data_IF_684941809362
#
_entry.id   IF_684941809362
#
_cell.length_a   1.000
_cell.length_b   1.000
_cell.length_c   1.000
_cell.angle_alpha   90.00
_cell.angle_beta   90.00
_cell.angle_gamma   90.00
#
_symmetry.space_group_name_H-M   'P 1'
#
loop_
_entity.id
_entity.type
_entity.pdbx_description
1 polymer ?
#
# COMPACT_ATOMS: atom_id res chain seq x y z
N UNK A 1 -13.25 -9.27 5.61
CA UNK A 1 -13.85 -9.92 5.12
C UNK A 1 -12.76 -11.43 4.99
N UNK A 2 -13.43 -12.42 5.33
CA UNK A 2 -12.48 -13.16 5.05
C UNK A 2 -12.45 -14.02 3.54
N UNK A 3 -11.66 -14.40 2.55
CA UNK A 3 -11.51 -14.98 1.48
C UNK A 3 -10.73 -15.82 1.10
N UNK A 4 -10.56 -16.91 0.15
CA UNK A 4 -9.44 -17.81 -0.50
C UNK A 4 -8.66 -17.07 -1.13
N UNK A 5 -7.32 -16.73 -1.31
CA UNK A 5 -6.72 -16.10 -2.23
C UNK A 5 -6.78 -16.08 -3.06
N UNK A 6 -7.47 -17.45 -3.85
CA UNK A 6 -7.63 -17.55 -5.65
C UNK A 6 -9.21 -16.98 -5.84
N UNK A 7 -9.98 -16.15 -5.30
CA UNK A 7 -11.19 -16.07 -5.35
C UNK A 7 -11.17 -14.71 -6.44
N UNK A 8 -11.90 -14.96 -7.57
CA UNK A 8 -12.39 -14.31 -8.65
C UNK A 8 -12.55 -12.61 -8.27
N UNK A 9 -11.40 -12.32 -8.94
CA UNK A 9 -11.67 -10.84 -8.61
C UNK A 9 -12.74 -10.26 -8.88
N UNK A 10 -13.71 -10.00 -10.24
CA UNK A 10 -15.00 -9.72 -9.91
C UNK A 10 -15.78 -9.73 -9.10
N UNK A 11 -16.12 -10.69 -8.31
CA UNK A 11 -16.66 -10.66 -7.10
C UNK A 11 -16.12 -10.29 -5.98
N UNK A 12 -14.63 -10.12 -5.87
CA UNK A 12 -14.42 -9.23 -4.87
C UNK A 12 -14.59 -7.66 -4.72
N UNK A 13 -14.31 -6.98 -6.42
CA UNK A 13 -14.71 -5.73 -6.95
C UNK A 13 -16.17 -5.79 -7.13
N UNK A 14 -16.72 -6.24 -6.75
CA UNK A 14 -18.30 -6.19 -6.73
C UNK A 14 -18.68 -5.62 -4.94
N UNK A 15 -17.89 -6.34 -4.07
CA UNK A 15 -17.74 -6.51 -3.05
C UNK A 15 -17.58 -4.79 -2.60
N UNK A 16 -16.40 -4.73 -2.78
CA UNK A 16 -15.70 -3.27 -2.58
C UNK A 16 -16.82 -2.26 -3.14
N UNK A 17 -16.96 -2.10 -4.21
CA UNK A 17 -17.99 -1.06 -4.75
C UNK A 17 -19.12 -1.12 -4.47
N UNK A 18 -20.36 -2.07 -4.26
CA UNK A 18 -21.62 -2.14 -4.28
C UNK A 18 -21.83 -2.65 -2.85
N UNK A 19 -21.47 -3.42 -2.14
CA UNK A 19 -21.71 -3.72 -0.75
C UNK A 19 -21.18 -2.94 0.23
N UNK A 20 -19.71 -2.42 0.06
CA UNK A 20 -18.57 -1.70 1.24
C UNK A 20 -18.92 -0.51 0.40
N UNK A 21 -20.00 -0.21 -0.61
CA UNK A 21 -20.06 1.27 -1.41
C UNK A 21 -18.48 1.90 -1.25
N UNK A 22 -17.50 1.80 -1.66
CA UNK A 22 -16.66 2.12 -1.83
C UNK A 22 -16.30 2.81 -3.39
N UNK A 23 -16.06 4.23 -3.81
CA UNK A 23 -15.60 5.34 -4.33
C UNK A 23 -14.39 4.47 -5.69
N UNK A 24 -14.54 4.19 -6.85
CA UNK A 24 -13.29 3.88 -7.19
C UNK A 24 -12.81 4.30 -7.38
N UNK A 25 -10.94 4.18 -7.25
CA UNK A 25 -9.97 4.81 -7.32
C UNK A 25 -9.61 5.60 -8.03
N UNK A 26 -9.41 6.75 -8.50
CA UNK A 26 -8.53 7.13 -9.20
C UNK A 26 -6.99 7.33 -9.21
N UNK A 27 -6.46 6.37 -8.43
CA UNK A 27 -4.81 5.98 -8.11
C UNK A 27 -4.92 4.76 -6.79
N UNK A 28 -3.60 3.82 -7.24
CA UNK A 28 -3.53 2.91 -6.28
C UNK A 28 -2.24 3.00 -5.69
N UNK A 29 -1.72 3.19 -4.66
CA UNK A 29 -0.58 3.25 -3.98
C UNK A 29 -0.30 1.93 -3.37
N UNK A 30 0.55 1.22 -3.82
CA UNK A 30 0.84 0.00 -3.05
C UNK A 30 2.11 0.33 -2.49
N UNK A 31 1.83 0.09 -1.04
CA UNK A 31 3.04 0.21 -0.11
C UNK A 31 3.56 -1.13 0.28
N UNK A 32 4.88 -1.50 0.08
CA UNK A 32 5.79 -2.55 0.80
C UNK A 32 7.02 -2.08 1.52
N UNK A 33 7.13 -3.04 2.19
CA UNK A 33 8.67 -2.71 3.09
C UNK A 33 8.53 -3.90 4.51
N UNK A 34 9.03 -3.68 5.26
CA UNK A 34 9.55 -4.68 6.84
C UNK A 34 8.70 -5.15 7.02
N UNK A 35 7.70 -5.74 7.44
CA UNK A 35 6.50 -6.88 8.13
C UNK A 35 6.77 -6.17 9.85
N UNK A 36 8.63 -6.31 10.40
CA UNK A 36 9.00 -6.26 11.50
C UNK A 36 8.94 -4.97 11.58
N UNK A 37 8.72 -4.51 13.19
CA UNK A 37 9.19 -3.25 13.80
C UNK A 37 10.35 -2.15 13.12
N UNK A 38 10.31 -1.25 12.85
CA UNK A 38 11.59 -0.35 12.54
C UNK A 38 11.64 0.61 12.86
N UNK A 39 12.65 1.49 13.28
CA UNK A 39 12.37 2.93 13.69
C UNK A 39 12.68 3.94 12.52
N UNK A 40 11.86 4.50 11.77
CA UNK A 40 12.18 5.69 10.91
C UNK A 40 12.89 6.72 11.58
N UNK A 41 13.58 7.81 11.47
CA UNK A 41 14.26 8.62 11.03
C UNK A 41 13.71 9.52 11.36
N UNK A 42 13.55 10.44 12.28
CA UNK A 42 12.30 11.59 12.74
C UNK A 42 11.65 12.73 11.37
N UNK A 43 12.29 12.95 10.97
CA UNK A 43 12.36 14.13 9.85
C UNK A 43 12.03 13.42 8.31
N UNK A 44 12.73 11.95 8.10
CA UNK A 44 11.89 10.96 7.65
C UNK A 44 10.12 10.24 7.56
N UNK A 45 10.36 10.36 9.24
CA UNK A 45 8.70 9.46 9.44
C UNK A 45 7.80 11.07 8.82
N UNK A 46 7.72 12.24 9.32
CA UNK A 46 7.26 13.21 9.19
C UNK A 46 7.31 13.22 7.40
N UNK A 47 7.82 13.80 6.77
CA UNK A 47 7.88 13.76 5.70
C UNK A 47 7.18 12.38 4.80
N UNK A 48 7.55 11.27 4.98
CA UNK A 48 6.60 9.93 4.72
C UNK A 48 5.28 9.92 4.97
N UNK A 49 5.06 10.51 6.43
CA UNK A 49 3.42 10.38 6.76
C UNK A 49 2.64 11.99 6.18
N UNK A 50 3.49 12.60 6.09
CA UNK A 50 2.91 14.03 5.21
C UNK A 50 2.71 14.12 3.93
N UNK A 51 3.85 13.38 2.86
CA UNK A 51 3.65 12.96 1.63
C UNK A 51 2.70 11.97 1.17
N UNK A 52 2.59 10.73 1.85
CA UNK A 52 1.55 9.93 1.91
C UNK A 52 0.27 10.15 2.14
N UNK A 53 -0.16 10.76 2.98
CA UNK A 53 -1.73 11.71 3.20
C UNK A 53 -1.83 12.51 2.28
N UNK A 54 -1.12 13.49 1.79
CA UNK A 54 -1.60 14.49 1.23
C UNK A 54 -2.20 14.17 -0.38
N UNK A 55 -1.05 12.89 -0.95
CA UNK A 55 -1.27 12.19 -2.53
C UNK A 55 -2.62 11.52 -2.39
N UNK A 56 -2.75 11.03 -0.97
CA UNK A 56 -3.47 10.12 -1.00
C UNK A 56 -5.03 10.52 -1.36
N UNK A 57 -5.13 11.82 -0.30
CA UNK A 57 -6.19 12.77 -0.29
C UNK A 57 -6.08 14.04 -1.28
N UNK A 58 -5.42 14.01 -1.91
CA UNK A 58 -5.30 14.93 -3.47
C UNK A 58 -5.72 14.20 -4.55
N UNK A 59 -5.60 12.90 -4.93
CA UNK A 59 -6.10 12.29 -5.84
C UNK A 59 -7.09 11.29 -5.84
N UNK A 60 -7.66 11.18 -4.72
CA UNK A 60 -8.63 10.20 -4.20
C UNK A 60 -8.12 8.45 -4.15
N UNK A 61 -7.03 8.25 -3.59
CA UNK A 61 -6.31 7.15 -3.71
C UNK A 61 -6.68 5.94 -2.83
N UNK A 62 -6.49 4.97 -3.25
CA UNK A 62 -6.65 3.87 -2.24
C UNK A 62 -5.28 3.45 -1.79
N UNK A 63 -5.04 3.32 -0.52
CA UNK A 63 -3.88 2.71 0.05
C UNK A 63 -3.84 1.16 0.13
N UNK A 64 -3.33 0.52 -0.52
CA UNK A 64 -2.94 -0.81 -0.43
C UNK A 64 -1.71 -1.47 0.58
N UNK A 65 -1.88 -1.95 1.26
CA UNK A 65 -1.04 -2.66 2.56
C UNK A 65 -1.35 -3.78 3.00
N UNK A 66 0.15 -4.42 4.04
CA UNK A 66 -0.66 -5.80 4.65
C UNK A 66 -1.87 -5.53 5.63
N UNK A 67 -1.83 -4.52 6.11
CA UNK A 67 -3.25 -3.80 7.17
C UNK A 67 -2.50 -4.55 8.84
N UNK A 68 -1.48 -5.33 8.88
CA UNK A 68 -1.04 -5.64 10.04
C UNK A 68 -0.65 -4.16 10.81
N UNK A 69 -0.53 -3.81 12.82
CA UNK A 69 0.21 -3.35 12.89
C UNK A 69 1.62 -3.59 13.23
N UNK A 70 2.12 -3.82 12.52
CA UNK A 70 3.88 -3.77 12.88
C UNK A 70 4.37 -3.36 11.62
N UNK A 71 5.49 -3.08 11.44
CA UNK A 71 6.70 -2.53 10.08
C UNK A 71 6.16 -1.60 9.53
N UNK A 72 6.15 -1.17 8.00
CA UNK A 72 5.53 -0.46 7.57
C UNK A 72 3.88 0.10 7.44
N UNK A 73 3.40 -0.74 7.53
CA UNK A 73 1.61 -0.73 7.82
C UNK A 73 1.15 -0.07 9.35
N UNK A 74 2.09 -0.55 10.19
CA UNK A 74 1.91 0.24 11.17
C UNK A 74 2.83 2.13 10.75
N UNK A 75 3.43 2.31 9.99
CA UNK A 75 3.79 3.59 9.96
C UNK A 75 2.68 4.47 9.07
N UNK A 76 2.06 3.23 7.85
CA UNK A 76 0.51 3.85 7.21
C UNK A 76 -0.27 4.39 8.18
N UNK A 77 -0.46 3.62 9.14
CA UNK A 77 -1.30 3.69 10.23
C UNK A 77 -0.92 4.91 10.98
N UNK A 78 0.16 5.31 11.54
CA UNK A 78 0.44 6.10 12.60
C UNK A 78 0.13 7.40 11.89
N UNK A 79 0.45 7.73 10.12
CA UNK A 79 0.66 8.17 9.27
C UNK A 79 -1.11 8.91 9.16
N UNK A 80 -2.24 7.97 9.25
CA UNK A 80 -3.85 8.00 8.86
C UNK A 80 -4.35 8.69 10.07
N UNK A 81 -3.61 8.19 11.39
CA UNK A 81 -4.02 8.45 12.57
C UNK A 81 -3.82 10.33 12.92
N UNK A 82 -2.69 10.41 12.44
CA UNK A 82 -2.01 12.07 12.62
C UNK A 82 -3.41 12.59 11.79
N UNK A 83 -3.40 12.34 10.54
CA UNK A 83 -4.20 12.99 9.58
C UNK A 83 -5.69 12.98 10.01
N UNK A 84 -6.41 12.05 10.83
CA UNK A 84 -7.53 11.38 10.77
C UNK A 84 -8.31 12.70 12.05
N UNK A 85 -7.60 13.27 12.71
CA UNK A 85 -8.46 14.54 13.41
C UNK A 85 -8.50 15.96 12.60
N UNK A 86 -8.13 16.01 11.62
CA UNK A 86 -8.25 17.17 10.74
C UNK A 86 -8.95 17.45 9.46
N UNK A 87 -9.51 16.19 9.00
CA UNK A 87 -10.33 16.02 7.53
C UNK A 87 -11.35 15.57 7.74
N UNK A 88 -12.50 15.93 6.85
CA UNK A 88 -13.83 15.16 6.63
C UNK A 88 -13.38 14.13 5.51
N UNK A 89 -12.77 13.87 4.48
CA UNK A 89 -12.35 13.01 3.38
C UNK A 89 -12.15 11.76 3.97
N UNK A 90 -12.40 10.45 4.09
CA UNK A 90 -12.04 9.65 4.34
C UNK A 90 -10.74 8.48 3.46
N UNK A 91 -9.98 8.75 3.54
CA UNK A 91 -8.28 8.13 3.01
C UNK A 91 -8.80 6.12 2.95
N UNK A 92 -9.35 5.88 1.90
CA UNK A 92 -9.68 4.49 1.81
C UNK A 92 -8.78 3.64 1.87
N UNK A 93 -7.74 3.04 3.17
CA UNK A 93 -6.43 2.33 3.62
C UNK A 93 -7.01 0.89 3.70
N UNK A 94 -6.82 -0.04 2.80
CA UNK A 94 -6.79 -1.45 2.92
C UNK A 94 -6.28 -2.43 2.81
N UNK A 95 -6.50 -3.41 4.19
CA UNK A 95 -5.15 -4.14 4.71
C UNK A 95 -5.46 -5.61 3.99
N UNK A 96 -4.82 -6.33 3.33
CA UNK A 96 -4.78 -7.50 2.91
C UNK A 96 -3.55 -8.51 3.78
N UNK A 97 -4.16 -8.95 4.46
CA UNK A 97 -2.82 -9.63 5.37
C UNK A 97 -3.28 -11.24 5.30
N UNK A 98 -2.29 -12.40 5.49
CA UNK A 98 -2.87 -13.35 5.90
C UNK A 98 -3.51 -13.91 6.38
N UNK A 99 -4.87 -14.24 6.65
CA UNK A 99 -5.98 -14.97 7.62
C UNK A 99 -5.31 -15.99 8.48
N UNK A 100 -3.93 -17.05 8.26
CA UNK A 100 -3.27 -17.54 9.48
C UNK A 100 -2.37 -16.72 10.37
N UNK A 101 -1.90 -15.76 10.16
CA UNK A 101 -1.25 -14.72 11.04
C UNK A 101 -2.07 -13.81 11.90
N UNK A 102 -3.32 -13.78 12.26
CA UNK A 102 -4.27 -12.74 12.67
C UNK A 102 -3.74 -13.69 13.76
N UNK A 103 -3.77 -12.72 15.08
CA UNK A 103 -4.21 -12.97 16.06
C UNK A 103 -5.84 -13.00 16.55
N UNK A 104 -6.01 -13.61 17.62
CA UNK A 104 -7.96 -13.73 18.26
C UNK A 104 -8.45 -13.20 16.71
N UNK A 105 -8.20 -14.26 15.86
CA UNK A 105 -9.06 -14.75 14.70
C UNK A 105 -10.63 -14.83 15.11
N UNK A 106 -10.80 -15.88 16.21
CA UNK A 106 -12.54 -16.17 17.12
C UNK A 106 -13.21 -14.67 17.24
N UNK A 107 -12.71 -13.65 17.19
CA UNK A 107 -13.36 -12.67 17.20
C UNK A 107 -13.76 -11.82 16.16
N UNK A 108 -13.38 -12.45 15.17
CA UNK A 108 -13.84 -11.80 13.43
C UNK A 108 -14.59 -12.73 13.28
N UNK A 109 -14.79 -13.99 13.66
CA UNK A 109 -15.73 -14.47 12.97
C UNK A 109 -17.25 -14.44 13.34
N UNK A 110 -18.02 -14.26 12.79
CA UNK A 110 -19.60 -13.82 12.92
C UNK A 110 -19.95 -13.87 11.39
N UNK A 111 -21.21 -13.70 10.87
CA UNK A 111 -21.94 -13.94 9.68
C UNK A 111 -22.82 -12.46 10.12
N UNK A 112 -22.64 -11.37 9.35
CA UNK A 112 -24.25 -10.13 9.28
C UNK A 112 -23.84 -9.46 10.47
N UNK A 113 -23.01 -9.97 11.62
CA UNK A 113 -22.61 -9.32 13.08
C UNK A 113 -21.87 -8.44 12.90
N UNK A 114 -21.71 -7.43 13.73
CA UNK A 114 -20.77 -6.44 14.29
C UNK A 114 -19.62 -7.10 15.18
N UNK A 115 -18.64 -8.13 15.32
CA UNK A 115 -17.69 -8.26 16.07
C UNK A 115 -16.74 -7.46 16.82
N UNK A 116 -16.57 -7.44 17.91
CA UNK A 116 -15.63 -6.70 18.51
C UNK A 116 -14.03 -7.13 19.04
N UNK A 117 -13.36 -6.76 17.60
CA UNK A 117 -12.06 -7.16 17.46
C UNK A 117 -10.81 -6.04 18.53
N UNK A 118 -10.04 -7.05 19.02
CA UNK A 118 -8.83 -6.75 20.40
C UNK A 118 -7.49 -6.69 19.51
N UNK A 119 -6.93 -5.34 19.03
CA UNK A 119 -5.86 -5.01 18.68
C UNK A 119 -4.84 -5.29 19.45
N UNK A 120 -4.70 -5.63 21.02
CA UNK A 120 -3.90 -5.73 21.68
C UNK A 120 -3.01 -7.31 21.59
N UNK A 121 -2.08 -6.85 21.42
CA UNK A 121 -0.77 -8.31 20.64
C UNK A 121 -0.49 -8.77 22.19
N UNK A 122 -0.35 -10.35 21.59
CA UNK A 122 0.63 -11.03 23.04
C UNK A 122 1.68 -10.97 22.79
N UNK A 123 2.89 -10.33 23.51
CA UNK A 123 4.06 -10.65 23.68
C UNK A 123 4.90 -11.68 23.03
N UNK A 124 3.84 -13.09 23.37
CA UNK A 124 4.86 -14.30 23.39
C UNK A 124 4.25 -14.81 21.77
N UNK A 125 3.39 -14.08 21.55
CA UNK A 125 2.85 -14.60 20.09
C UNK A 125 3.86 -14.19 19.10
N UNK A 126 3.98 -15.26 18.18
CA UNK A 126 4.42 -15.02 16.74
C UNK A 126 3.48 -14.58 15.46
N UNK A 127 2.32 -14.44 15.96
CA UNK A 127 0.80 -13.48 14.91
C UNK A 127 1.25 -12.07 15.30
N UNK A 128 0.23 -11.36 14.69
CA UNK A 128 0.31 -10.32 14.30
C UNK A 128 -1.36 -9.45 14.40
N UNK A 129 -1.77 -8.62 15.24
CA UNK A 129 -2.43 -8.03 14.80
C UNK A 129 -3.42 -7.25 13.94
N UNK A 130 -4.10 -6.56 13.40
CA UNK A 130 -4.87 -5.49 12.70
C UNK A 130 -4.50 -4.57 12.95
N UNK A 131 -4.28 -3.56 12.36
CA UNK A 131 -3.93 -1.60 12.28
C UNK A 131 -5.18 -1.18 12.23
N UNK A 132 -5.54 -0.91 13.46
CA UNK A 132 -6.73 0.06 13.94
C UNK A 132 -7.59 1.17 12.91
N UNK A 133 -6.36 1.32 12.28
CA UNK A 133 -6.18 2.61 11.31
C UNK A 133 -6.53 2.38 9.84
N UNK A 134 -6.58 1.57 9.53
CA UNK A 134 -7.20 1.20 8.13
C UNK A 134 -8.87 0.80 8.20
N UNK A 135 -9.05 0.89 7.10
CA UNK A 135 -10.87 1.58 6.80
C UNK A 135 -11.56 -0.01 6.48
N UNK A 136 -10.86 -0.90 5.70
CA UNK A 136 -11.18 -2.09 5.19
C UNK A 136 -10.43 -3.24 5.02
N UNK A 137 -10.58 -4.62 5.05
CA UNK A 137 -9.75 -5.59 5.82
C UNK A 137 -10.29 -6.76 4.53
N UNK A 138 -9.58 -7.45 3.85
CA UNK A 138 -9.18 -8.29 3.09
C UNK A 138 -9.12 -9.56 3.38
N UNK A 139 -9.32 -10.35 4.30
CA UNK A 139 -8.56 -11.67 5.09
C UNK A 139 -8.08 -12.45 3.83
N UNK A 140 -6.70 -12.86 3.59
CA UNK A 140 -6.77 -13.94 2.82
C UNK A 140 -6.24 -15.37 2.85
N UNK A 141 -6.99 -15.89 2.83
CA UNK A 141 -7.22 -17.38 3.47
C UNK A 141 -6.28 -17.96 2.86
N UNK A 142 -5.12 -19.28 2.97
CA UNK A 142 -4.73 -20.28 2.15
C UNK A 142 -4.71 -21.27 2.97
N UNK A 143 -5.78 -21.12 4.14
CA UNK A 143 -5.70 -22.88 4.82
C UNK A 143 -4.55 -23.22 5.45
N UNK A 144 -3.36 -22.62 5.72
CA UNK A 144 -2.34 -22.21 6.13
C UNK A 144 -2.32 -21.62 7.73
N UNK A 145 -0.90 -22.00 8.33
CA UNK A 145 -1.53 -21.11 9.57
C UNK A 145 -0.41 -20.78 9.98
N UNK A 146 0.27 -18.92 10.37
CA UNK A 146 1.27 -18.11 10.69
C UNK A 146 2.49 -18.06 9.75
N UNK A 147 2.11 -18.23 8.04
CA UNK A 147 2.77 -18.47 6.84
C UNK A 147 2.12 -17.29 6.37
N UNK A 148 3.22 -16.23 5.47
CA UNK A 148 2.96 -15.34 4.80
C UNK A 148 3.49 -15.39 3.37
N UNK A 149 2.57 -15.04 2.44
CA UNK A 149 3.29 -15.26 0.96
C UNK A 149 2.06 -15.19 -0.44
N UNK A 150 1.20 -15.82 0.84
CA UNK A 150 0.03 -16.06 -0.31
C UNK A 150 -0.71 -15.01 -0.80
N UNK A 151 -1.40 -14.36 0.17
CA UNK A 151 -2.10 -12.62 0.25
C UNK A 151 -1.76 -11.89 -0.99
N UNK A 152 -0.01 -11.81 -1.24
CA UNK A 152 0.74 -11.62 -1.90
C UNK A 152 0.15 -11.82 -3.24
N UNK A 153 0.23 -13.09 -3.62
CA UNK A 153 -0.67 -13.34 -5.32
C UNK A 153 -2.03 -12.52 -5.08
N UNK A 154 -2.90 -12.98 -4.45
CA UNK A 154 -4.25 -11.74 -4.24
C UNK A 154 -4.27 -10.60 -4.17
N UNK A 155 -3.28 -9.84 -3.53
CA UNK A 155 -2.69 -8.61 -4.10
C UNK A 155 -2.49 -7.73 -4.97
N UNK A 156 -1.60 -9.01 -5.79
CA UNK A 156 -0.86 -8.60 -6.72
C UNK A 156 -1.90 -8.44 -8.17
N UNK A 157 -2.97 -10.34 -7.64
CA UNK A 157 -4.00 -10.19 -8.83
C UNK A 157 -5.06 -8.87 -8.60
N UNK A 158 -5.25 -8.27 -7.89
CA UNK A 158 -5.83 -7.09 -7.45
C UNK A 158 -6.03 -5.62 -8.03
N UNK A 159 -4.46 -5.29 -7.62
CA UNK A 159 -3.80 -4.78 -8.21
C UNK A 159 -3.86 -4.85 -10.06
N UNK A 160 -3.58 -5.48 -10.38
CA UNK A 160 -3.39 -5.70 -12.08
C UNK A 160 -4.64 -5.71 -12.34
N UNK A 161 -5.91 -6.01 -12.02
CA UNK A 161 -7.39 -6.16 -12.69
C UNK A 161 -7.71 -4.47 -12.48
N UNK A 162 -7.22 -3.75 -10.84
CA UNK A 162 -7.45 -2.53 -11.03
C UNK A 162 -6.70 -1.18 -11.94
N UNK A 163 -6.31 -2.16 -12.30
CA UNK A 163 -5.03 -1.05 -13.36
C UNK A 163 -5.66 -1.39 -14.84
N UNK A 164 -6.42 -2.42 -14.91
CA UNK A 164 -6.87 -3.11 -16.71
C UNK A 164 -8.37 -2.29 -16.27
N UNK A 165 -9.13 -1.14 -14.87
CA UNK A 165 -10.37 -0.75 -14.80
C UNK A 165 -10.59 0.54 -15.56
N UNK A 166 -11.30 0.55 -16.93
CA UNK A 166 -11.54 1.39 -17.43
C UNK A 166 -12.06 2.80 -16.70
N UNK A 167 -11.57 3.62 -16.46
CA UNK A 167 -12.20 5.20 -15.62
C UNK A 167 -12.93 5.38 -16.22
N UNK A 168 -14.24 5.13 -15.88
CA UNK A 168 -15.70 6.18 -16.61
C UNK A 168 -15.53 7.39 -16.02
N UNK A 169 -14.72 8.35 -16.84
CA UNK A 169 -15.26 9.75 -16.85
C UNK A 169 -14.37 10.74 -17.49
N UNK A 170 -14.94 11.29 -18.88
CA UNK A 170 -14.42 12.56 -19.29
C UNK A 170 -14.24 13.53 -18.13
N UNK A 171 -12.70 14.17 -18.09
CA UNK A 171 -12.14 14.76 -17.36
C UNK A 171 -11.10 15.87 -17.48
N UNK A 172 -11.15 17.00 -18.39
CA UNK A 172 -10.54 17.61 -19.10
C UNK A 172 -9.45 18.44 -18.15
N UNK A 173 -8.14 18.47 -18.10
CA UNK A 173 -7.43 19.32 -17.68
C UNK A 173 -6.60 18.97 -16.11
N UNK A 174 -5.63 17.71 -16.05
CA UNK A 174 -5.06 18.15 -14.86
C UNK A 174 -3.75 19.07 -15.52
N UNK A 175 -3.54 19.80 -15.15
CA UNK A 175 -2.21 20.77 -15.45
C UNK A 175 -1.31 19.85 -14.66
N UNK A 176 0.03 19.47 -14.65
CA UNK A 176 0.91 18.92 -14.21
C UNK A 176 1.16 19.81 -13.16
N UNK A 177 0.83 18.59 -11.62
CA UNK A 177 0.89 19.06 -10.34
C UNK A 177 2.53 18.86 -9.85
N UNK A 178 3.26 20.13 -10.10
CA UNK A 178 4.61 20.12 -9.62
C UNK A 178 4.54 20.30 -7.90
N UNK A 179 5.63 19.75 -7.52
CA UNK A 179 5.89 19.92 -5.94
C UNK A 179 5.50 19.43 -4.93
N UNK A 180 5.71 17.83 -4.50
CA UNK A 180 6.00 17.56 -3.43
C UNK A 180 8.07 18.59 -2.91
N UNK A 181 7.42 19.31 -2.79
CA UNK A 181 8.77 20.42 -2.59
C UNK A 181 9.84 19.96 -1.37
N UNK A 182 10.52 19.26 -1.47
CA UNK A 182 11.88 19.00 0.01
C UNK A 182 12.76 20.16 -0.47
N UNK A 183 12.21 21.24 -0.55
CA UNK A 183 13.86 22.40 -0.14
C UNK A 183 14.22 22.15 1.03
N UNK A 184 15.41 21.46 0.67
CA UNK A 184 16.11 21.56 2.32
C UNK A 184 16.90 19.92 2.55
N UNK A 185 17.66 19.15 2.03
CA UNK A 185 18.50 18.35 2.07
C UNK A 185 18.11 17.22 2.33
N UNK A 186 18.72 16.80 1.20
CA UNK A 186 18.51 14.98 0.30
C UNK A 186 18.13 14.09 1.52
N UNK A 187 16.95 14.04 0.78
CA UNK A 187 15.95 12.58 1.08
C UNK A 187 15.69 12.46 -0.22
N UNK A 188 15.99 11.93 -1.47
CA UNK A 188 15.64 11.68 -2.73
C UNK A 188 14.99 10.91 -2.50
N UNK A 189 13.32 11.28 -2.24
CA UNK A 189 12.03 10.56 -2.74
C UNK A 189 11.64 10.72 -3.98
N UNK A 190 12.38 9.69 -4.74
CA UNK A 190 11.98 9.93 -5.93
C UNK A 190 10.49 10.66 -6.65
N UNK A 191 10.48 11.80 -6.48
CA UNK A 191 9.04 12.52 -7.49
C UNK A 191 9.00 12.32 -9.08
N UNK A 192 9.94 12.08 -9.75
CA UNK A 192 10.58 11.63 -10.88
C UNK A 192 9.60 10.91 -11.81
N UNK A 193 9.08 10.21 -11.29
CA UNK A 193 7.85 8.84 -11.54
C UNK A 193 6.86 9.46 -12.45
N UNK A 194 5.75 10.29 -11.29
CA UNK A 194 4.70 10.57 -11.15
C UNK A 194 4.34 11.72 -12.43
N UNK A 195 5.13 12.54 -12.88
CA UNK A 195 5.16 13.57 -13.56
C UNK A 195 5.48 12.89 -15.01
N UNK A 196 6.31 11.94 -15.44
CA UNK A 196 6.74 10.87 -16.43
C UNK A 196 5.34 10.09 -17.21
N UNK A 197 4.48 9.76 -15.74
CA UNK A 197 3.11 8.79 -16.38
C UNK A 197 2.22 9.74 -16.72
N UNK A 198 2.59 11.00 -16.79
CA UNK A 198 1.32 11.88 -17.00
C UNK A 198 1.39 11.92 -18.96
N UNK A 199 3.01 11.73 -19.25
CA UNK A 199 3.13 11.87 -21.04
C UNK A 199 3.07 10.65 -21.66
N UNK A 200 3.12 9.41 -21.19
CA UNK A 200 3.11 8.29 -21.74
C UNK A 200 2.38 7.04 -21.67
N UNK A 201 1.41 7.49 -21.16
CA UNK A 201 -0.20 6.59 -20.62
C UNK A 201 -1.71 6.68 -20.25
N UNK A 202 -1.84 7.51 -20.88
CA UNK A 202 -3.14 8.20 -20.89
C UNK A 202 -4.02 7.21 -21.66
N UNK A 203 -4.89 6.31 -20.97
CA UNK A 203 -5.55 5.59 -22.49
C UNK A 203 -5.94 4.08 -21.10
N UNK A 204 -5.24 3.25 -20.45
CA UNK A 204 -6.38 2.09 -20.50
C UNK A 204 -6.61 1.57 -18.58
N UNK A 205 -6.36 2.38 -17.80
CA UNK A 205 -6.84 2.21 -16.56
C UNK A 205 -7.07 3.17 -14.95
N UNK A 206 -7.07 2.36 -14.09
CA UNK A 206 -6.53 2.90 -12.68
C UNK A 206 -5.24 3.08 -12.62
N UNK A 207 -4.42 4.17 -12.73
CA UNK A 207 -2.83 4.21 -12.37
C UNK A 207 -2.67 3.31 -11.34
N UNK A 208 -2.02 2.77 -10.80
CA UNK A 208 -0.92 1.96 -9.50
C UNK A 208 0.79 2.26 -9.71
N UNK A 209 0.88 2.65 -8.61
CA UNK A 209 2.52 3.47 -7.74
C UNK A 209 2.74 2.52 -6.98
N UNK A 210 4.06 1.86 -6.91
CA UNK A 210 4.34 1.22 -5.89
C UNK A 210 5.20 1.82 -4.82
N UNK A 211 5.13 1.63 -3.64
CA UNK A 211 5.89 2.72 -2.30
C UNK A 211 7.13 1.49 -1.63
N UNK A 212 8.28 1.94 -1.63
CA UNK A 212 9.03 0.52 -0.90
C UNK A 212 9.91 1.78 0.15
N UNK A 213 9.37 1.06 1.70
CA UNK A 213 9.84 2.00 3.08
C UNK A 213 10.19 0.71 3.30
N UNK A 214 11.73 0.57 3.68
CA UNK A 214 12.31 -0.30 4.08
C UNK A 214 12.53 -1.70 3.46
N UNK A 215 12.83 -2.80 3.65
CA UNK A 215 12.41 -4.05 3.58
C UNK A 215 13.42 -4.72 3.80
N UNK A 216 12.87 -6.60 3.38
CA UNK A 216 13.60 -7.57 3.39
C UNK A 216 14.18 -8.35 1.62
N UNK A 217 14.41 -9.19 1.63
CA UNK A 217 14.51 -9.59 0.20
C UNK A 217 13.54 -10.22 -0.87
N UNK A 218 12.36 -10.47 -0.19
CA UNK A 218 11.34 -10.76 -0.96
C UNK A 218 10.50 -9.08 -1.34
N UNK A 219 11.02 -8.08 -0.70
CA UNK A 219 10.74 -6.60 -1.27
C UNK A 219 11.69 -6.31 -2.28
N UNK A 220 12.94 -6.92 -2.25
CA UNK A 220 13.54 -6.59 -3.64
C UNK A 220 12.93 -7.40 -4.79
N UNK A 221 12.11 -8.79 -4.47
CA UNK A 221 11.73 -9.39 -5.60
C UNK A 221 10.49 -9.15 -6.12
N UNK A 222 9.70 -8.68 -4.94
CA UNK A 222 8.31 -7.86 -5.37
C UNK A 222 8.16 -6.28 -6.44
N UNK A 223 9.65 -5.56 -5.76
CA UNK A 223 10.15 -4.42 -6.74
C UNK A 223 10.47 -4.92 -8.13
N UNK A 224 11.23 -6.05 -8.67
CA UNK A 224 11.42 -6.82 -9.76
C UNK A 224 10.65 -7.07 -10.38
N UNK A 225 9.79 -7.29 -9.87
CA UNK A 225 8.00 -8.27 -10.44
C UNK A 225 7.44 -6.83 -11.06
N UNK A 226 7.36 -6.06 -9.98
CA UNK A 226 6.75 -4.64 -10.46
C UNK A 226 7.23 -3.92 -11.98
N UNK A 227 8.71 -3.73 -12.23
CA UNK A 227 9.57 -3.38 -13.03
C UNK A 227 9.49 -4.11 -14.35
N UNK A 228 9.09 -5.45 -14.04
CA UNK A 228 9.58 -6.49 -15.47
C UNK A 228 7.85 -6.33 -15.85
N UNK A 229 6.43 -6.05 -14.98
CA UNK A 229 5.12 -6.42 -16.00
C UNK A 229 5.55 -5.32 -16.90
N UNK A 230 4.63 -6.00 -17.71
CA UNK A 230 3.55 -4.99 -18.97
C UNK A 230 2.00 -4.33 -19.03
N UNK A 231 1.92 -3.08 -18.78
CA UNK A 231 3.44 -2.11 -18.50
C UNK A 231 3.82 -2.03 -17.02
N UNK A 232 4.81 -1.53 -17.01
CA UNK A 232 5.53 -1.55 -15.69
C UNK A 232 4.80 -0.99 -14.78
N UNK A 233 5.17 -1.04 -13.49
CA UNK A 233 4.85 -0.24 -12.26
C UNK A 233 6.08 0.56 -11.87
N UNK A 234 5.38 1.79 -11.61
CA UNK A 234 6.42 2.40 -11.19
C UNK A 234 6.52 1.85 -9.62
N UNK A 235 7.63 2.21 -9.05
CA UNK A 235 8.01 1.76 -7.70
C UNK A 235 9.06 3.38 -7.12
N UNK A 236 8.39 4.14 -6.19
CA UNK A 236 9.24 4.79 -5.46
C UNK A 236 9.62 4.45 -4.41
N UNK A 237 11.10 4.77 -4.05
CA UNK A 237 12.05 3.84 -2.84
C UNK A 237 12.50 5.15 -2.04
N UNK A 238 11.47 4.85 -0.77
CA UNK A 238 12.34 5.76 0.13
C UNK A 238 13.75 5.61 0.93
N UNK A 239 14.67 6.27 0.79
CA UNK A 239 16.20 6.41 0.41
C UNK A 239 16.09 6.81 2.18
N UNK A 240 16.82 5.73 2.99
CA UNK A 240 17.45 6.19 4.81
C UNK A 240 16.29 5.58 5.48
N UNK A 241 15.65 4.67 4.96
CA UNK A 241 14.94 3.99 5.80
C UNK A 241 15.42 2.50 6.16
N UNK A 242 16.75 2.04 5.55
CA UNK A 242 17.37 0.79 5.85
C UNK A 242 17.15 -0.43 4.82
N UNK A 243 17.84 -1.41 4.73
CA UNK A 243 18.05 -2.38 4.16
C UNK A 243 17.87 -2.60 2.65
N UNK A 244 16.43 -3.25 2.24
CA UNK A 244 16.49 -3.03 0.47
C UNK A 244 16.45 -1.94 0.23
N UNK A 245 15.83 -1.14 0.81
CA UNK A 245 15.19 0.35 0.26
C UNK A 245 16.49 1.27 -0.03
N UNK A 246 17.16 0.79 0.95
CA UNK A 246 18.33 2.16 0.83
C UNK A 246 19.71 0.81 -0.41
N UNK A 247 19.41 -0.43 -0.25
CA UNK A 247 20.55 -0.84 -1.40
C UNK A 247 19.84 -1.03 -2.90
N UNK A 248 19.13 -0.97 -2.82
CA UNK A 248 18.11 -0.23 -3.91
C UNK A 248 18.51 0.83 -4.89
N UNK A 249 18.32 2.36 -3.59
CA UNK A 249 18.64 3.12 -3.88
C UNK A 249 20.15 3.20 -4.11
N UNK A 250 21.00 3.26 -3.55
CA UNK A 250 22.17 3.06 -3.28
C UNK A 250 22.30 2.56 -5.12
N UNK A 251 22.20 1.36 -5.56
CA UNK A 251 22.48 0.72 -6.60
C UNK A 251 21.97 1.13 -7.87
N UNK A 252 20.79 1.83 -8.07
CA UNK A 252 20.47 3.04 -8.78
C UNK A 252 21.33 4.14 -9.19
N UNK A 253 21.85 4.53 -7.92
CA UNK A 253 22.69 5.70 -8.08
C UNK A 253 24.10 5.76 -8.64
N UNK A 254 24.53 4.39 -8.31
CA UNK A 254 25.96 4.10 -8.97
C UNK A 254 25.70 3.59 -10.31
N UNK A 255 24.41 2.67 -10.71
CA UNK A 255 25.06 2.59 -11.97
C UNK A 255 24.18 3.67 -13.09
N UNK A 256 23.57 4.28 -12.56
CA UNK A 256 23.61 6.28 -13.21
C UNK A 256 24.86 7.10 -13.81
N UNK A 257 26.07 6.53 -12.48
CA UNK A 257 26.91 7.02 -12.54
C UNK A 257 28.27 6.46 -13.56
N UNK A 258 27.89 5.25 -14.26
CA UNK A 258 28.14 4.46 -15.01
C UNK A 258 28.02 4.22 -16.52
N UNK A 259 26.56 4.71 -16.82
CA UNK A 259 26.28 4.66 -18.29
C UNK A 259 26.04 6.39 -18.90
#
# INVERSE_FOLDING_TARGET
MQTSYDTKLDQLMQLMVKEWQMEMPRLVISVYGGIKNFKLPSKLKQLFSKGLVKAAETTGAWILTEGINSGVSKHVGDALKAHASHCLRKISAIGIPPWGIIENQRDLIGQDVVCLYQTLGNPLSKLSTLNSMHSHFILADDGTVGKYGYEMKLRRNLEKYLSLQKIATSLRLFTPLCFLDVSGGTCSVLLVTISMWFETGMGQGVPLVGLLVEGGPNEILTVLEYVKDKPAVPVVVCEGTGRAADLLAFTHKHTAETA
#
